data_IF_211175563120
#
_entry.id   IF_211175563120
#
_cell.length_a   1.000
_cell.length_b   1.000
_cell.length_c   1.000
_cell.angle_alpha   90.00
_cell.angle_beta   90.00
_cell.angle_gamma   90.00
#
_symmetry.space_group_name_H-M   'P 1'
#
loop_
_entity.id
_entity.type
_entity.pdbx_description
1 polymer ?
#
# COMPACT_ATOMS: atom_id res chain seq x y z
N UNK A 1 -13.70 -5.55 12.97
CA UNK A 1 -12.97 -5.36 14.11
C UNK A 1 -11.51 -6.13 13.79
N UNK A 2 -11.30 -7.36 13.70
CA UNK A 2 -10.17 -8.28 13.02
C UNK A 2 -9.05 -8.07 12.88
N UNK A 3 -9.93 -7.55 11.42
CA UNK A 3 -8.73 -6.62 10.35
C UNK A 3 -8.21 -5.38 10.78
N UNK A 4 -9.12 -4.49 11.21
CA UNK A 4 -8.43 -3.25 11.44
C UNK A 4 -7.75 -3.29 12.89
N UNK A 5 -7.98 -4.31 13.75
CA UNK A 5 -6.75 -4.57 14.54
C UNK A 5 -5.50 -5.11 14.54
N UNK A 6 -5.73 -5.38 13.53
CA UNK A 6 -4.12 -5.82 12.70
C UNK A 6 -3.14 -5.04 11.78
N UNK A 7 -3.99 -4.15 11.67
CA UNK A 7 -3.65 -2.91 10.77
C UNK A 7 -2.97 -1.76 11.52
N UNK A 8 -1.90 -1.19 11.38
CA UNK A 8 -1.51 0.11 12.61
C UNK A 8 -1.94 0.70 12.02
N UNK A 9 -2.67 0.99 10.99
CA UNK A 9 -3.64 2.52 10.71
C UNK A 9 -5.10 2.19 11.35
N UNK A 10 -4.85 1.32 12.19
CA UNK A 10 -6.82 0.96 12.59
C UNK A 10 -7.75 0.40 11.74
N UNK A 11 -8.00 0.57 10.21
CA UNK A 11 -8.53 0.53 9.52
C UNK A 11 -8.77 -1.09 8.76
N UNK A 12 -9.44 -1.53 7.70
CA UNK A 12 -9.50 -2.18 6.97
C UNK A 12 -9.02 -1.40 5.41
N UNK A 13 -7.50 -1.99 4.75
CA UNK A 13 -7.77 -1.59 3.37
C UNK A 13 -8.25 -1.40 2.38
N UNK A 14 -9.06 -0.45 1.50
CA UNK A 14 -9.82 0.13 0.41
C UNK A 14 -8.98 0.09 -1.18
N UNK A 15 -9.76 -0.74 -1.64
CA UNK A 15 -9.14 -0.47 -2.77
C UNK A 15 -8.19 1.15 -3.92
N UNK A 16 -8.64 1.64 -3.46
CA UNK A 16 -8.23 3.05 -3.66
C UNK A 16 -6.67 3.54 -2.92
N UNK A 17 -6.76 2.75 -1.90
CA UNK A 17 -5.30 2.80 -1.22
C UNK A 17 -3.76 2.15 -1.63
N UNK A 18 -4.59 0.87 -2.31
CA UNK A 18 -3.82 0.29 -3.37
C UNK A 18 -3.49 0.87 -5.01
N UNK A 19 -4.85 1.33 -5.05
CA UNK A 19 -4.72 2.31 -6.74
C UNK A 19 -3.90 3.17 -6.38
N UNK A 20 -4.10 4.15 -5.37
CA UNK A 20 -2.96 5.34 -4.96
C UNK A 20 -1.93 5.37 -4.92
N UNK A 21 -1.51 4.04 -4.55
CA UNK A 21 -0.07 3.49 -4.30
C UNK A 21 0.53 3.19 -6.14
N UNK A 22 -0.03 2.23 -7.00
CA UNK A 22 -0.38 1.82 -7.75
C UNK A 22 -0.07 3.07 -8.86
N UNK A 23 -0.66 3.82 -9.00
CA UNK A 23 -0.68 5.61 -9.77
C UNK A 23 0.20 6.23 -9.48
N UNK A 24 0.97 6.06 -8.49
CA UNK A 24 2.10 7.01 -7.92
C UNK A 24 3.68 6.04 -8.29
N UNK A 25 3.50 4.97 -8.52
CA UNK A 25 5.19 3.97 -9.52
C UNK A 25 4.35 4.08 -10.99
N UNK A 26 3.70 4.60 -11.16
CA UNK A 26 3.73 4.32 -12.81
C UNK A 26 3.95 5.96 -13.22
N UNK A 27 3.82 6.65 -11.91
CA UNK A 27 4.29 8.30 -12.53
C UNK A 27 5.68 8.49 -12.92
N UNK A 28 6.04 9.46 -13.74
CA UNK A 28 7.92 9.98 -13.92
C UNK A 28 8.45 10.19 -12.88
N UNK A 29 7.84 10.42 -11.98
CA UNK A 29 9.05 10.55 -10.44
C UNK A 29 8.96 9.03 -10.27
N UNK A 30 8.84 7.88 -10.53
CA UNK A 30 9.36 6.64 -9.60
C UNK A 30 9.81 5.97 -10.98
N UNK A 31 10.37 6.73 -12.11
CA UNK A 31 10.71 6.50 -13.12
C UNK A 31 12.17 5.43 -12.82
N UNK A 32 13.18 5.53 -11.43
CA UNK A 32 14.12 4.96 -11.79
C UNK A 32 13.72 3.75 -10.60
N UNK A 33 12.69 3.47 -10.33
CA UNK A 33 12.03 2.38 -9.07
C UNK A 33 12.15 0.66 -9.73
N UNK A 34 12.83 -0.07 -9.41
CA UNK A 34 12.38 -1.04 -10.73
C UNK A 34 12.82 -2.51 -9.60
N UNK A 35 12.50 -3.66 -9.67
CA UNK A 35 12.34 -4.65 -9.06
C UNK A 35 11.99 -5.06 -7.22
N UNK A 36 11.69 -3.81 -7.11
CA UNK A 36 11.16 -3.66 -5.20
C UNK A 36 9.99 -4.40 -5.83
N UNK A 37 9.77 -4.87 -4.04
CA UNK A 37 8.24 -5.39 -2.89
C UNK A 37 8.33 -4.17 -2.23
N UNK A 38 6.42 -3.56 -2.67
CA UNK A 38 6.26 -2.63 -2.11
C UNK A 38 5.30 -3.05 -1.74
N UNK A 39 4.90 -2.56 0.13
CA UNK A 39 3.86 -3.37 0.77
C UNK A 39 2.63 -2.19 1.01
N UNK A 40 1.92 -1.97 0.42
CA UNK A 40 0.11 -1.68 0.68
C UNK A 40 -0.50 -2.07 1.88
N UNK A 41 0.14 -2.46 2.74
CA UNK A 41 -0.66 -3.35 3.89
C UNK A 41 -1.15 -2.39 5.06
N UNK A 42 -1.64 -1.30 5.00
CA UNK A 42 -1.79 -0.18 6.71
C UNK A 42 -0.85 -0.89 7.70
N UNK A 43 0.57 -1.07 7.44
CA UNK A 43 1.60 -1.80 8.59
C UNK A 43 1.12 -2.87 8.81
N UNK A 44 0.21 -3.59 8.33
CA UNK A 44 0.25 -5.25 8.97
C UNK A 44 1.48 -5.96 8.03
N UNK A 45 2.42 -6.99 9.19
CA UNK A 45 3.71 -7.73 8.61
C UNK A 45 3.00 -8.89 7.42
N UNK A 46 3.27 -9.00 6.45
CA UNK A 46 2.80 -9.67 4.92
C UNK A 46 3.60 -9.82 4.26
#
# INVERSE_FOLDING_TARGET
AMVASMTTLGRVGLPDDVGAAVAMLLSPDSAWITAQRIEVSGGQSI
#
